data_IF_307292450851
#
_entry.id   IF_307292450851
#
_cell.length_a   1.000
_cell.length_b   1.000
_cell.length_c   1.000
_cell.angle_alpha   90.00
_cell.angle_beta   90.00
_cell.angle_gamma   90.00
#
_symmetry.space_group_name_H-M   'P 1'
#
loop_
_entity.id
_entity.type
_entity.pdbx_description
1 polymer ?
#
# COMPACT_ATOMS: atom_id res chain seq x y z
N UNK A 1 -10.46 0.60 -32.89
CA UNK A 1 -9.39 1.34 -33.12
C UNK A 1 -8.02 0.55 -32.07
N UNK A 2 -7.10 -0.54 -32.23
CA UNK A 2 -6.72 -1.08 -30.90
C UNK A 2 -5.95 0.32 -30.65
N UNK A 3 -5.39 0.53 -29.07
CA UNK A 3 -4.90 1.36 -28.53
C UNK A 3 -3.42 1.14 -28.54
N UNK A 4 -2.94 2.24 -29.23
CA UNK A 4 -1.74 2.45 -29.64
C UNK A 4 -0.21 1.36 -28.80
N UNK A 5 -0.84 1.44 -27.71
CA UNK A 5 -0.31 0.67 -26.81
C UNK A 5 -0.03 -0.76 -27.04
N UNK A 6 -1.38 -1.63 -27.04
CA UNK A 6 -2.01 -3.03 -28.05
C UNK A 6 -1.76 -2.62 -29.07
N UNK A 7 -1.26 -2.09 -30.23
CA UNK A 7 -0.71 -2.12 -31.28
C UNK A 7 0.59 -2.38 -30.97
N UNK A 8 1.71 -1.76 -30.40
CA UNK A 8 3.05 -2.11 -30.25
C UNK A 8 3.12 -3.32 -29.59
N UNK A 9 2.21 -3.47 -28.39
CA UNK A 9 2.58 -4.95 -28.19
C UNK A 9 2.33 -5.99 -28.77
N UNK A 10 1.47 -6.25 -29.45
CA UNK A 10 1.29 -7.10 -30.61
C UNK A 10 1.98 -7.41 -31.92
N UNK A 11 2.97 -5.94 -32.24
CA UNK A 11 4.35 -5.86 -33.11
C UNK A 11 5.55 -6.84 -32.66
N UNK A 12 5.76 -6.68 -31.34
CA UNK A 12 6.70 -7.05 -30.84
C UNK A 12 6.43 -8.62 -30.17
N UNK A 13 5.45 -8.78 -29.44
CA UNK A 13 5.01 -10.46 -29.66
C UNK A 13 4.89 -11.23 -30.84
N UNK A 14 4.64 -10.69 -32.02
CA UNK A 14 4.67 -11.67 -33.01
C UNK A 14 6.10 -12.52 -33.27
N UNK A 15 7.17 -12.37 -32.58
CA UNK A 15 8.32 -12.74 -32.88
C UNK A 15 8.86 -13.53 -31.25
N UNK A 16 7.69 -13.47 -30.49
CA UNK A 16 8.15 -14.18 -28.91
C UNK A 16 7.75 -15.63 -29.34
N UNK A 17 8.21 -16.35 -28.37
CA UNK A 17 7.38 -17.59 -27.96
C UNK A 17 6.11 -17.65 -27.55
N UNK A 18 5.32 -19.12 -27.84
CA UNK A 18 4.43 -19.27 -27.37
C UNK A 18 3.69 -20.11 -25.91
N UNK A 19 5.51 -20.56 -25.55
CA UNK A 19 5.07 -21.48 -24.31
C UNK A 19 5.34 -20.67 -23.44
N UNK A 20 4.78 -20.46 -22.21
CA UNK A 20 4.67 -19.96 -21.13
C UNK A 20 6.15 -19.80 -20.37
N UNK A 21 6.49 -21.00 -20.22
CA UNK A 21 7.87 -21.06 -19.93
C UNK A 21 8.64 -20.30 -20.51
N UNK A 22 8.96 -20.51 -21.65
CA UNK A 22 9.78 -19.86 -22.46
C UNK A 22 9.84 -18.14 -22.62
N UNK A 23 8.41 -17.66 -22.43
CA UNK A 23 7.93 -16.51 -22.11
C UNK A 23 8.49 -15.87 -20.55
N UNK A 24 8.37 -16.54 -19.78
CA UNK A 24 8.93 -16.17 -18.69
C UNK A 24 10.41 -15.88 -18.27
N UNK A 25 11.54 -16.62 -18.98
CA UNK A 25 12.77 -16.08 -19.52
C UNK A 25 13.02 -15.58 -19.97
N UNK A 26 12.16 -15.22 -21.17
CA UNK A 26 12.61 -13.78 -21.84
C UNK A 26 12.20 -12.79 -21.45
N UNK A 27 11.20 -13.06 -20.09
CA UNK A 27 10.96 -11.29 -19.13
C UNK A 27 11.86 -11.42 -18.47
N UNK A 28 12.86 -12.54 -17.83
CA UNK A 28 14.04 -12.46 -17.00
C UNK A 28 15.32 -11.95 -17.72
N UNK A 29 15.48 -12.39 -19.01
CA UNK A 29 16.29 -11.59 -20.08
C UNK A 29 16.45 -10.14 -20.33
N UNK A 30 14.68 -10.36 -20.31
CA UNK A 30 14.68 -8.42 -21.11
C UNK A 30 14.92 -7.64 -19.75
N UNK A 31 14.71 -7.90 -18.08
CA UNK A 31 14.76 -7.38 -17.11
C UNK A 31 16.35 -7.05 -17.00
N UNK A 32 17.16 -7.88 -17.68
CA UNK A 32 18.55 -7.78 -17.19
C UNK A 32 19.01 -7.04 -18.09
N UNK A 33 18.81 -7.14 -19.75
CA UNK A 33 18.90 -5.98 -20.70
C UNK A 33 18.64 -4.31 -20.33
N UNK A 34 17.38 -4.67 -19.63
CA UNK A 34 16.86 -3.38 -18.85
C UNK A 34 17.91 -2.55 -18.02
N UNK A 35 18.19 -3.56 -17.36
CA UNK A 35 19.42 -3.03 -16.27
C UNK A 35 20.31 -2.98 -16.64
N UNK A 36 21.03 -3.28 -18.08
CA UNK A 36 22.50 -3.04 -18.22
C UNK A 36 22.32 -1.60 -19.25
N UNK A 37 20.94 -1.33 -19.92
CA UNK A 37 21.20 -0.64 -20.62
C UNK A 37 21.08 1.12 -19.63
N UNK A 38 20.52 0.82 -18.27
CA UNK A 38 20.21 1.78 -17.46
C UNK A 38 21.66 2.61 -16.71
N UNK A 39 22.39 1.06 -16.73
CA UNK A 39 23.77 1.23 -16.26
C UNK A 39 24.98 1.97 -17.57
N UNK A 40 24.62 1.30 -18.52
CA UNK A 40 25.21 2.14 -19.85
C UNK A 40 24.85 3.45 -20.56
N UNK A 41 23.40 3.95 -19.53
CA UNK A 41 22.84 5.19 -19.69
C UNK A 41 22.08 4.85 -22.06
N UNK A 42 21.76 3.90 -21.89
CA UNK A 42 21.39 3.75 -22.93
C UNK A 42 19.75 3.76 -22.89
N UNK A 43 19.07 5.18 -23.16
CA UNK A 43 17.45 5.32 -23.03
C UNK A 43 16.94 4.13 -24.54
N UNK A 44 17.77 4.61 -25.54
CA UNK A 44 16.74 3.55 -26.48
C UNK A 44 16.50 2.21 -26.24
N UNK A 45 17.57 1.73 -25.65
CA UNK A 45 17.38 0.62 -25.42
C UNK A 45 16.33 0.04 -24.41
N UNK A 46 16.60 1.25 -23.12
CA UNK A 46 16.17 0.92 -21.76
C UNK A 46 14.40 0.69 -22.05
N UNK A 47 14.23 1.59 -23.11
CA UNK A 47 12.56 2.20 -23.58
C UNK A 47 12.28 0.74 -24.06
N UNK A 48 13.10 0.37 -25.41
CA UNK A 48 12.74 -0.65 -25.87
C UNK A 48 12.78 -1.76 -25.27
N UNK A 49 13.64 -2.54 -23.89
CA UNK A 49 13.28 -3.41 -22.95
C UNK A 49 12.06 -3.66 -22.62
N UNK A 50 11.46 -1.97 -21.92
CA UNK A 50 10.53 -1.87 -21.12
C UNK A 50 9.16 -2.17 -22.33
N UNK A 51 9.28 -1.98 -23.27
CA UNK A 51 8.08 -2.02 -24.18
C UNK A 51 8.09 -3.82 -24.57
N UNK A 52 9.24 -4.27 -24.36
CA UNK A 52 9.12 -5.82 -24.71
C UNK A 52 8.48 -6.74 -23.13
N UNK A 53 9.15 -6.35 -22.18
CA UNK A 53 8.42 -6.89 -21.34
C UNK A 53 7.18 -6.52 -20.77
N UNK A 54 5.93 -5.33 -21.26
CA UNK A 54 4.83 -5.50 -21.73
C UNK A 54 4.10 -6.39 -22.74
N UNK A 55 5.24 -6.39 -23.59
CA UNK A 55 4.67 -7.19 -24.75
C UNK A 55 4.38 -8.87 -24.26
N UNK A 56 5.42 -9.55 -23.35
CA UNK A 56 5.25 -10.70 -22.59
C UNK A 56 4.19 -10.92 -21.89
N UNK A 57 4.18 -9.35 -21.08
CA UNK A 57 2.85 -9.47 -20.56
C UNK A 57 1.17 -9.79 -20.95
N UNK A 58 1.34 -8.91 -21.99
CA UNK A 58 0.32 -8.82 -23.22
C UNK A 58 -0.09 -10.31 -23.71
N UNK A 59 1.17 -10.88 -24.51
CA UNK A 59 1.00 -11.97 -25.03
C UNK A 59 0.05 -13.12 -24.18
N UNK A 60 0.96 -13.35 -23.23
CA UNK A 60 0.75 -13.97 -22.19
C UNK A 60 -0.87 -13.90 -21.33
N UNK A 61 -1.10 -12.34 -22.05
CA UNK A 61 -2.96 -12.21 -21.09
C UNK A 61 -4.01 -12.44 -22.16
N UNK A 62 -3.67 -13.17 -23.46
CA UNK A 62 -4.17 -13.62 -24.47
C UNK A 62 -4.36 -12.49 -25.26
N UNK A 63 -3.59 -11.62 -25.55
CA UNK A 63 -3.29 -10.30 -26.61
C UNK A 63 -4.28 -9.13 -25.95
N UNK A 64 -4.02 -8.64 -24.72
CA UNK A 64 -4.62 -7.38 -24.07
C UNK A 64 -3.59 -7.02 -22.81
N UNK A 65 -4.20 -5.59 -22.43
CA UNK A 65 -3.95 -5.27 -21.25
C UNK A 65 -5.11 -5.71 -20.20
N UNK A 66 -6.19 -5.85 -21.23
CA UNK A 66 -7.37 -5.57 -19.50
C UNK A 66 -7.16 -6.97 -18.63
N UNK A 67 -7.27 -6.82 -17.05
CA UNK A 67 -7.24 -7.78 -16.55
C UNK A 67 -5.95 -8.21 -16.23
N UNK A 68 -4.38 -7.89 -16.99
CA UNK A 68 -3.08 -8.16 -16.08
C UNK A 68 -2.79 -8.27 -15.21
N UNK A 69 -3.33 -7.45 -14.35
CA UNK A 69 -2.99 -7.68 -12.73
C UNK A 69 -3.81 -7.84 -12.17
N UNK A 70 -4.90 -8.72 -12.35
CA UNK A 70 -6.15 -8.63 -11.34
C UNK A 70 -6.18 -9.22 -10.59
N UNK A 71 -4.96 -9.87 -9.87
CA UNK A 71 -5.02 -10.94 -9.20
C UNK A 71 -3.76 -11.77 -9.27
N UNK A 72 -3.24 -13.07 -8.27
CA UNK A 72 -1.77 -13.47 -8.17
C UNK A 72 -1.60 -14.19 -9.03
N UNK A 73 -2.60 -14.50 -9.70
CA UNK A 73 -2.52 -15.57 -11.30
C UNK A 73 -2.61 -14.71 -12.30
N UNK A 74 -2.83 -13.27 -12.66
CA UNK A 74 -3.04 -12.72 -13.82
C UNK A 74 -1.30 -12.37 -14.13
N UNK A 75 -1.08 -12.44 -15.55
CA UNK A 75 -0.26 -12.63 -16.29
C UNK A 75 1.12 -11.28 -15.70
N UNK A 76 0.65 -10.12 -15.40
CA UNK A 76 1.84 -9.20 -15.01
C UNK A 76 1.94 -9.73 -13.75
N UNK A 77 1.13 -10.10 -12.57
CA UNK A 77 1.98 -10.92 -11.62
C UNK A 77 2.35 -11.64 -11.28
N UNK A 78 2.48 -12.39 -12.71
CA UNK A 78 2.68 -14.13 -12.32
C UNK A 78 4.21 -13.50 -12.79
N UNK A 79 4.54 -12.38 -13.77
CA UNK A 79 5.67 -12.06 -14.20
C UNK A 79 6.78 -11.70 -13.59
N UNK A 80 5.80 -10.82 -12.62
CA UNK A 80 6.84 -9.97 -11.63
C UNK A 80 7.10 -10.65 -10.62
N UNK A 81 6.16 -11.77 -10.40
CA UNK A 81 7.23 -12.80 -8.91
C UNK A 81 7.74 -13.65 -10.11
N UNK A 82 7.94 -13.98 -10.92
CA UNK A 82 9.09 -14.57 -11.62
C UNK A 82 10.30 -14.37 -12.07
N UNK A 83 10.36 -12.66 -11.67
CA UNK A 83 11.24 -11.54 -12.22
C UNK A 83 11.90 -11.06 -10.50
N UNK A 84 11.46 -11.39 -9.78
CA UNK A 84 11.46 -10.71 -8.64
C UNK A 84 12.76 -10.56 -8.21
N UNK A 85 13.80 -9.60 -7.54
CA UNK A 85 14.71 -10.41 -6.59
C UNK A 85 14.65 -10.86 -5.27
N UNK A 86 15.37 -12.09 -4.63
CA UNK A 86 15.65 -12.32 -3.84
C UNK A 86 15.24 -11.79 -2.38
N UNK A 87 14.75 -12.25 -1.62
CA UNK A 87 14.58 -11.44 -0.20
C UNK A 87 16.06 -10.53 0.20
N UNK A 88 15.88 -9.21 0.74
CA UNK A 88 17.03 -8.66 1.25
C UNK A 88 18.00 -8.08 -0.17
N UNK A 89 18.15 -8.59 -1.20
CA UNK A 89 18.90 -8.69 -2.13
C UNK A 89 18.67 -7.25 -3.14
N UNK A 90 19.32 -6.21 -3.73
CA UNK A 90 19.00 -5.28 -4.27
C UNK A 90 18.76 -5.56 -5.26
N UNK A 91 17.18 -5.34 -5.80
CA UNK A 91 16.71 -5.32 -6.82
C UNK A 91 17.31 -5.10 -8.29
N UNK A 92 17.71 -5.56 -9.60
CA UNK A 92 17.88 -4.92 -10.91
C UNK A 92 16.42 -3.78 -11.08
N UNK A 93 17.02 -2.88 -12.12
CA UNK A 93 16.27 -2.11 -12.44
C UNK A 93 15.47 -2.72 -13.55
N UNK A 94 14.05 -2.79 -13.44
CA UNK A 94 12.68 -3.93 -13.68
C UNK A 94 12.62 -4.71 -12.79
N UNK A 95 13.03 -5.04 -11.62
CA UNK A 95 12.57 -6.12 -10.86
C UNK A 95 11.51 -5.33 -9.68
N UNK A 96 10.93 -5.72 -8.65
CA UNK A 96 10.40 -5.87 -7.72
C UNK A 96 11.55 -6.33 -6.73
N UNK A 97 11.42 -5.51 -5.24
CA UNK A 97 13.00 -6.25 -4.26
C UNK A 97 12.19 -4.93 -3.17
N UNK A 98 13.13 -5.88 -2.15
CA UNK A 98 13.04 -5.19 -0.77
C UNK A 98 14.42 -5.64 -0.32
N UNK A 99 15.17 -4.12 0.27
CA UNK A 99 16.67 -4.37 0.49
C UNK A 99 16.53 -3.07 1.42
N UNK A 100 18.04 -3.56 2.39
CA UNK A 100 17.90 -2.50 3.20
C UNK A 100 19.29 -1.71 2.80
N UNK A 101 19.30 -0.54 3.22
CA UNK A 101 20.05 0.56 3.01
C UNK A 101 20.81 1.74 4.47
N UNK A 102 21.51 2.08 4.26
CA UNK A 102 22.14 2.80 5.70
C UNK A 102 22.58 4.05 5.05
N UNK A 103 22.30 5.09 5.22
CA UNK A 103 22.35 6.95 5.08
C UNK A 103 22.80 7.62 6.09
N UNK A 104 23.78 7.77 6.10
CA UNK A 104 24.19 8.85 7.64
C UNK A 104 23.87 8.19 8.37
N UNK A 105 24.26 7.10 8.97
CA UNK A 105 23.69 6.02 10.05
C UNK A 105 22.49 5.67 10.52
N UNK A 106 21.24 5.92 9.53
CA UNK A 106 19.65 5.58 9.47
C UNK A 106 19.89 4.70 8.71
N UNK A 107 19.10 3.81 8.93
CA UNK A 107 19.17 2.22 8.11
C UNK A 107 17.25 2.23 7.95
N UNK A 108 17.14 1.75 6.57
CA UNK A 108 15.98 2.31 5.44
C UNK A 108 15.80 0.57 4.94
N UNK A 109 14.56 0.20 5.16
CA UNK A 109 13.58 -0.65 4.68
C UNK A 109 12.89 -0.25 3.23
N UNK A 110 14.04 -0.11 2.25
CA UNK A 110 13.73 0.26 0.75
C UNK A 110 12.54 -1.06 -0.03
N UNK A 111 11.42 -1.06 -0.08
CA UNK A 111 10.58 -1.21 -1.26
C UNK A 111 10.78 -0.77 -2.27
N UNK A 112 11.11 -1.53 -3.32
CA UNK A 112 11.29 -0.92 -5.09
C UNK A 112 10.09 -1.78 -5.68
N UNK A 113 9.49 -1.11 -6.44
CA UNK A 113 8.14 -1.83 -6.65
C UNK A 113 8.70 -1.48 -8.60
N UNK A 114 7.72 -2.72 -9.01
CA UNK A 114 7.78 -2.41 -10.87
C UNK A 114 7.57 -1.17 -11.18
N UNK A 115 8.37 -1.08 -12.79
CA UNK A 115 8.37 0.02 -13.01
C UNK A 115 6.98 0.68 -13.75
N UNK A 116 5.74 0.19 -13.16
CA UNK A 116 4.72 0.87 -13.87
C UNK A 116 3.93 0.48 -14.89
N UNK A 117 3.18 1.47 -15.27
CA UNK A 117 2.66 1.84 -16.41
C UNK A 117 3.38 3.20 -16.71
N UNK A 118 4.26 3.20 -18.06
CA UNK A 118 4.90 4.17 -18.56
C UNK A 118 6.46 4.70 -17.71
N UNK A 119 7.34 4.00 -16.84
CA UNK A 119 8.59 4.04 -16.65
C UNK A 119 8.69 4.83 -15.15
N UNK A 120 7.53 4.81 -14.74
CA UNK A 120 7.69 5.53 -13.51
C UNK A 120 7.67 4.17 -12.19
N UNK A 121 9.46 4.53 -11.39
CA UNK A 121 9.62 3.53 -10.34
C UNK A 121 8.73 3.89 -8.85
N UNK A 122 9.04 3.08 -8.05
CA UNK A 122 8.06 3.33 -6.90
C UNK A 122 9.34 3.08 -5.73
N UNK A 123 9.71 3.95 -5.17
CA UNK A 123 10.42 4.04 -3.67
C UNK A 123 9.54 4.04 -2.50
N UNK A 124 9.20 2.97 -1.88
CA UNK A 124 8.65 2.66 -0.06
C UNK A 124 9.67 3.08 0.42
N UNK A 125 10.08 3.94 1.27
CA UNK A 125 11.16 4.13 2.35
C UNK A 125 10.39 3.56 3.25
N UNK A 126 11.03 2.65 4.24
CA UNK A 126 10.45 2.34 6.22
C UNK A 126 11.52 1.91 7.16
N UNK A 127 11.20 2.76 8.24
CA UNK A 127 11.66 2.64 9.41
C UNK A 127 12.11 1.24 9.78
N UNK A 128 13.34 0.78 9.57
CA UNK A 128 14.35 -0.27 10.59
C UNK A 128 14.22 -0.21 12.13
N UNK A 129 14.41 0.95 12.31
CA UNK A 129 14.71 1.38 13.98
C UNK A 129 13.93 2.38 14.01
N UNK A 130 13.21 2.53 15.28
CA UNK A 130 11.90 2.82 15.11
C UNK A 130 11.78 4.30 16.92
N UNK A 131 12.89 3.83 16.94
CA UNK A 131 13.75 4.59 18.57
C UNK A 131 14.55 5.92 17.67
N UNK A 132 14.79 5.94 16.49
CA UNK A 132 15.64 7.11 15.87
C UNK A 132 15.09 7.37 15.11
N UNK A 133 15.33 8.77 14.59
CA UNK A 133 15.01 9.71 13.99
C UNK A 133 15.00 9.20 12.16
N UNK A 134 14.13 9.96 11.51
CA UNK A 134 13.47 9.31 10.18
C UNK A 134 12.85 10.40 9.30
N UNK A 135 12.82 10.39 7.88
CA UNK A 135 12.74 11.43 6.91
C UNK A 135 11.51 11.75 6.84
N UNK A 136 10.48 11.18 7.86
CA UNK A 136 8.86 11.08 8.02
C UNK A 136 8.45 10.49 9.35
N UNK A 137 7.50 11.31 9.87
CA UNK A 137 6.93 11.13 11.33
C UNK A 137 6.46 9.68 11.36
N UNK A 138 5.22 9.67 10.06
CA UNK A 138 5.07 7.94 10.22
C UNK A 138 5.77 6.65 9.95
N UNK A 139 7.18 7.34 10.05
CA UNK A 139 8.05 6.21 9.88
C UNK A 139 8.04 5.23 8.57
N UNK A 140 7.16 6.16 7.72
CA UNK A 140 6.84 5.55 5.74
C UNK A 140 7.05 7.00 5.46
N UNK A 141 7.53 6.86 3.61
CA UNK A 141 7.73 7.73 2.88
C UNK A 141 7.57 7.01 1.10
N UNK A 142 6.48 7.21 0.44
CA UNK A 142 6.74 7.15 -0.76
C UNK A 142 7.83 8.03 -1.40
N UNK A 143 8.45 7.72 -2.91
CA UNK A 143 8.71 8.53 -3.66
C UNK A 143 8.68 7.84 -5.26
N UNK A 144 8.11 8.89 -6.33
CA UNK A 144 7.84 8.70 -7.47
C UNK A 144 9.10 9.02 -7.84
N UNK A 145 9.39 7.91 -8.98
CA UNK A 145 10.80 9.00 -10.39
C UNK A 145 10.58 8.09 -11.33
N UNK A 146 11.97 8.59 -12.06
CA UNK A 146 12.00 7.34 -13.12
C UNK A 146 13.11 7.07 -13.32
N UNK A 147 13.82 6.33 -14.13
CA UNK A 147 14.86 6.17 -14.65
C UNK A 147 16.34 6.56 -14.05
N UNK A 148 17.43 6.26 -13.38
CA UNK A 148 18.32 7.01 -12.81
C UNK A 148 19.80 6.14 -13.63
N UNK A 149 19.82 6.77 -15.17
CA UNK A 149 21.06 6.26 -16.10
C UNK A 149 22.33 6.70 -15.34
N UNK A 150 23.05 5.22 -15.39
CA UNK A 150 24.30 5.43 -14.69
C UNK A 150 24.38 5.04 -13.32
N UNK A 151 23.11 4.46 -12.92
CA UNK A 151 22.93 4.24 -11.26
C UNK A 151 22.29 2.91 -11.28
N UNK A 152 22.88 2.44 -10.14
CA UNK A 152 22.31 1.62 -9.82
C UNK A 152 20.50 1.60 -8.85
N UNK A 153 19.60 1.10 -8.87
CA UNK A 153 18.71 1.19 -7.83
C UNK A 153 19.03 1.39 -6.15
N UNK A 154 20.12 0.47 -5.83
CA UNK A 154 20.36 1.26 -4.59
C UNK A 154 21.21 2.63 -4.05
N UNK A 155 21.66 3.06 -5.18
CA UNK A 155 22.20 4.27 -5.68
C UNK A 155 21.09 5.48 -6.00
N UNK A 156 20.60 4.86 -6.77
CA UNK A 156 19.38 5.90 -6.69
C UNK A 156 18.43 6.44 -5.34
N UNK A 157 18.15 5.11 -4.77
CA UNK A 157 17.39 5.13 -3.50
C UNK A 157 18.62 5.86 -2.46
N UNK A 158 19.76 5.97 -2.12
CA UNK A 158 20.44 6.30 -1.62
C UNK A 158 20.72 7.88 -1.22
N UNK A 159 20.86 8.23 -2.93
CA UNK A 159 20.99 9.96 -3.30
C UNK A 159 19.03 10.42 -3.02
N UNK A 160 18.21 9.89 -3.02
CA UNK A 160 16.70 10.50 -2.85
C UNK A 160 16.69 10.04 -1.40
N UNK A 161 17.61 9.35 -0.74
CA UNK A 161 17.16 9.13 1.20
C UNK A 161 18.22 10.50 1.24
N UNK A 162 19.26 10.63 0.72
CA UNK A 162 20.49 12.17 1.02
C UNK A 162 19.53 13.14 1.00
N UNK A 163 18.94 13.22 -0.50
CA UNK A 163 17.85 14.53 -0.39
C UNK A 163 17.26 14.89 0.63
N UNK A 164 16.28 14.36 0.82
CA UNK A 164 15.38 14.12 1.92
C UNK A 164 16.10 14.52 3.27
N UNK A 165 17.81 14.25 3.55
CA UNK A 165 18.13 14.42 4.77
C UNK A 165 18.16 15.81 4.55
N UNK A 166 18.75 16.66 4.04
CA UNK A 166 18.73 17.76 3.55
C UNK A 166 17.52 18.73 4.63
N UNK A 167 16.39 18.43 4.69
CA UNK A 167 15.40 19.21 5.20
C UNK A 167 15.02 19.03 6.52
N UNK A 168 15.04 17.74 7.01
CA UNK A 168 14.16 17.40 8.74
C UNK A 168 14.65 16.05 8.94
N UNK A 169 14.64 15.99 10.30
CA UNK A 169 15.26 14.59 10.45
C UNK A 169 14.14 14.40 11.94
N UNK A 170 12.78 14.01 11.60
CA UNK A 170 11.91 13.99 12.61
C UNK A 170 11.74 12.76 13.44
N UNK A 171 11.46 12.63 14.72
CA UNK A 171 11.34 11.06 15.38
C UNK A 171 10.18 10.85 15.05
N UNK A 172 9.88 9.32 15.11
CA UNK A 172 8.35 9.15 14.39
C UNK A 172 7.53 8.78 15.84
N UNK A 173 6.44 9.73 15.73
CA UNK A 173 5.12 9.48 16.19
C UNK A 173 5.16 8.22 16.83
N UNK A 174 4.58 8.86 18.39
CA UNK A 174 4.07 7.43 19.92
C UNK A 174 3.30 6.48 18.63
N UNK A 175 2.03 6.60 17.99
CA UNK A 175 0.83 6.56 17.66
C UNK A 175 1.02 5.58 16.47
N UNK A 176 2.21 5.91 15.53
CA UNK A 176 2.46 5.54 14.18
C UNK A 176 4.05 4.24 14.74
N UNK A 177 4.86 4.65 15.88
CA UNK A 177 5.66 3.43 16.18
C UNK A 177 5.01 2.19 17.22
N UNK A 178 4.43 2.53 17.68
CA UNK A 178 3.23 1.78 18.67
C UNK A 178 2.93 0.39 17.37
N UNK A 179 2.11 0.87 16.67
CA UNK A 179 1.03 0.35 15.40
C UNK A 179 2.78 -0.22 14.40
N UNK A 180 3.95 0.02 13.98
CA UNK A 180 4.65 -0.37 13.45
C UNK A 180 5.15 -1.23 14.23
N UNK A 181 5.91 -1.25 15.73
CA UNK A 181 6.38 -2.00 16.64
C UNK A 181 5.36 -3.95 16.89
N UNK A 182 4.37 -3.67 16.39
CA UNK A 182 2.55 -4.81 16.33
C UNK A 182 3.48 -5.00 15.20
N UNK A 183 3.71 -4.71 14.38
CA UNK A 183 3.98 -5.25 12.50
C UNK A 183 4.20 -6.20 12.64
N UNK A 184 4.24 -6.69 11.70
CA UNK A 184 5.62 -8.46 11.42
C UNK A 184 6.83 -7.66 10.47
N UNK A 185 7.90 -7.94 10.88
CA UNK A 185 9.35 -7.91 10.38
C UNK A 185 9.18 -8.45 9.13
N UNK A 186 9.26 -8.06 7.98
CA UNK A 186 9.43 -8.18 6.90
C UNK A 186 10.68 -9.16 6.61
N UNK A 187 10.60 -10.32 5.69
CA UNK A 187 12.02 -11.51 5.79
C UNK A 187 13.18 -10.51 4.85
N UNK A 188 13.18 -9.87 4.47
CA UNK A 188 14.27 -8.91 4.29
C UNK A 188 15.02 -8.19 5.10
N UNK A 189 14.41 -8.19 6.74
CA UNK A 189 15.01 -7.57 7.41
C UNK A 189 15.40 -8.74 8.85
N UNK A 190 14.90 -10.08 8.23
CA UNK A 190 15.27 -11.03 9.82
C UNK A 190 16.58 -11.38 9.57
N UNK A 191 17.80 -11.08 8.43
CA UNK A 191 19.12 -11.24 9.26
C UNK A 191 19.65 -10.13 9.11
N UNK A 192 18.74 -9.26 9.37
CA UNK A 192 19.94 -7.50 10.01
C UNK A 192 20.79 -8.06 11.26
N UNK A 193 22.28 -7.09 11.12
CA UNK A 193 22.56 -7.41 12.31
C UNK A 193 23.62 -6.19 12.18
N UNK A 194 23.13 -5.32 13.40
CA UNK A 194 22.34 -5.75 14.26
C UNK A 194 21.08 -5.74 14.21
N UNK A 195 20.22 -6.49 14.77
CA UNK A 195 18.82 -6.34 14.69
C UNK A 195 18.19 -5.14 14.72
N UNK A 196 16.62 -5.27 13.75
CA UNK A 196 15.85 -4.02 14.02
C UNK A 196 15.38 -3.56 15.42
N UNK A 197 15.87 -2.28 15.66
CA UNK A 197 15.05 -1.66 17.10
C UNK A 197 13.88 -1.15 16.84
N UNK A 198 12.89 -2.47 17.20
CA UNK A 198 11.19 -1.93 17.48
C UNK A 198 10.71 -1.91 18.60
N UNK A 199 10.91 -1.55 19.64
CA UNK A 199 10.25 -1.12 20.61
C UNK A 199 9.68 -0.15 20.33
N UNK A 200 7.95 -0.39 21.31
CA UNK A 200 6.80 0.68 21.34
C UNK A 200 7.25 1.86 21.79
N UNK A 201 7.00 2.76 22.10
CA UNK A 201 6.77 4.52 21.96
C UNK A 201 6.13 3.86 23.69
N UNK A 202 5.24 3.35 23.37
CA UNK A 202 3.69 3.47 25.00
C UNK A 202 4.14 1.78 25.02
N UNK A 203 4.71 1.86 26.09
CA UNK A 203 4.56 0.27 26.90
C UNK A 203 3.68 0.14 27.94
N UNK A 204 2.73 -0.94 27.42
CA UNK A 204 2.01 -1.32 28.73
C UNK A 204 2.42 -2.26 29.86
N UNK A 205 2.71 -1.34 30.67
CA UNK A 205 3.44 -2.38 31.95
C UNK A 205 2.49 -2.45 32.94
N UNK A 206 2.55 -3.83 33.15
CA UNK A 206 1.45 -4.57 34.36
C UNK A 206 1.05 -3.83 35.34
N UNK A 207 0.06 -3.39 36.68
CA UNK A 207 0.41 -3.07 37.29
C UNK A 207 0.92 -4.09 38.92
N UNK A 208 2.62 -3.13 39.41
CA UNK A 208 3.08 -3.82 39.86
C UNK A 208 4.46 -3.73 39.50
N UNK A 209 4.58 -4.19 38.33
CA UNK A 209 5.98 -4.06 37.00
C UNK A 209 6.34 -2.34 37.32
N UNK A 210 7.64 -2.30 37.20
CA UNK A 210 8.29 -1.13 36.07
C UNK A 210 9.20 -1.29 35.41
N UNK A 211 9.56 -0.51 34.24
CA UNK A 211 10.60 -0.78 32.89
C UNK A 211 11.92 0.02 33.99
N UNK A 212 12.70 -0.57 33.78
CA UNK A 212 14.26 0.28 34.76
C UNK A 212 15.24 -0.58 33.63
N UNK A 213 15.83 1.18 32.94
CA UNK A 213 17.29 0.95 32.23
C UNK A 213 18.38 0.61 33.46
N UNK A 214 19.07 -0.11 33.36
CA UNK A 214 20.17 -0.33 34.16
C UNK A 214 21.38 -0.35 32.95
N UNK A 215 22.68 0.17 33.71
CA UNK A 215 24.25 0.42 33.04
C UNK A 215 24.52 -0.69 34.03
N UNK A 216 25.19 -1.93 33.54
CA UNK A 216 25.79 -2.90 33.98
C UNK A 216 27.05 -2.76 33.39
N UNK A 217 28.29 -3.23 33.77
CA UNK A 217 29.43 -4.55 33.23
C UNK A 217 28.92 -5.25 32.38
N UNK A 218 29.50 -5.48 31.38
CA UNK A 218 29.22 -6.54 30.88
C UNK A 218 29.46 -8.12 30.90
N UNK A 219 30.01 -8.17 31.93
CA UNK A 219 30.18 -9.34 32.84
C UNK A 219 28.80 -9.89 33.95
N UNK A 220 28.18 -8.60 34.05
CA UNK A 220 26.87 -8.28 35.00
C UNK A 220 25.40 -8.21 33.92
N UNK A 221 25.57 -8.07 32.82
CA UNK A 221 24.57 -8.18 31.83
C UNK A 221 23.33 -9.40 32.57
N UNK A 222 24.15 -10.50 32.55
CA UNK A 222 23.32 -11.60 32.37
C UNK A 222 22.41 -11.56 33.89
N UNK A 223 22.32 -10.35 34.79
CA UNK A 223 21.47 -10.27 35.79
C UNK A 223 19.96 -9.40 35.45
N UNK A 224 20.06 -8.15 34.60
CA UNK A 224 18.99 -8.08 33.97
C UNK A 224 18.24 -9.06 33.02
N UNK A 225 19.01 -9.92 32.72
CA UNK A 225 18.15 -10.81 31.28
C UNK A 225 17.39 -11.70 32.34
N UNK A 226 18.05 -11.96 33.52
CA UNK A 226 17.58 -12.66 34.60
C UNK A 226 16.14 -12.17 35.14
N UNK A 227 16.18 -11.15 35.44
CA UNK A 227 15.32 -10.39 35.85
C UNK A 227 13.92 -10.06 35.19
N UNK A 228 14.57 -9.87 33.67
CA UNK A 228 13.33 -9.81 32.67
C UNK A 228 12.89 -11.05 32.17
N UNK A 229 13.14 -12.24 32.50
CA UNK A 229 12.52 -13.70 32.39
C UNK A 229 11.82 -13.86 33.51
N UNK A 230 12.21 -13.89 34.29
CA UNK A 230 11.60 -13.80 36.17
C UNK A 230 10.12 -13.16 36.05
N UNK A 231 10.16 -11.74 35.19
CA UNK A 231 8.96 -10.62 35.31
C UNK A 231 8.10 -11.20 34.20
N UNK A 232 8.76 -11.88 33.43
CA UNK A 232 7.98 -12.48 31.84
C UNK A 232 7.23 -13.54 32.30
N UNK A 233 7.96 -14.58 32.92
CA UNK A 233 7.31 -15.52 33.71
C UNK A 233 5.89 -15.36 34.27
N UNK A 234 6.48 -14.43 35.31
CA UNK A 234 4.94 -14.21 36.36
C UNK A 234 4.10 -13.41 35.26
N UNK A 235 4.03 -12.23 34.39
CA UNK A 235 3.36 -11.62 33.87
C UNK A 235 2.27 -12.91 32.73
N UNK A 236 3.02 -14.13 32.48
CA UNK A 236 2.18 -14.81 31.66
C UNK A 236 1.49 -15.73 32.40
N UNK A 237 2.04 -15.99 33.61
CA UNK A 237 1.39 -17.02 35.11
C UNK A 237 0.02 -16.26 35.47
N UNK A 238 -0.05 -14.64 35.02
CA UNK A 238 -0.71 -13.67 35.78
C UNK A 238 -2.21 -13.56 34.64
N UNK A 239 -1.75 -13.89 33.48
CA UNK A 239 -2.77 -13.40 32.21
C UNK A 239 -3.67 -15.06 31.96
N UNK A 240 -5.41 -14.76 32.34
CA UNK A 240 -5.78 -15.41 32.10
C UNK A 240 -6.18 -16.02 31.18
N UNK A 241 -6.09 -17.68 30.83
CA UNK A 241 -7.16 -18.25 29.32
C UNK A 241 -8.12 -17.13 28.97
N UNK A 242 -7.88 -16.39 27.80
CA UNK A 242 -8.79 -15.64 27.26
C UNK A 242 -8.89 -16.08 25.66
N UNK A 243 -9.55 -16.36 24.76
CA UNK A 243 -10.45 -16.73 23.47
C UNK A 243 -9.84 -15.09 22.94
N UNK A 244 -9.14 -15.22 21.93
CA UNK A 244 -9.76 -14.06 20.97
C UNK A 244 -10.36 -13.41 20.21
N UNK A 245 -10.77 -12.02 20.99
CA UNK A 245 -11.80 -11.15 19.91
C UNK A 245 -10.81 -10.01 18.73
N UNK A 246 -11.83 -10.13 17.93
CA UNK A 246 -11.35 -9.44 16.40
C UNK A 246 -10.98 -7.90 16.92
N UNK A 247 -10.31 -7.13 16.51
CA UNK A 247 -9.80 -5.96 16.49
C UNK A 247 -10.37 -5.49 15.56
N UNK A 248 -11.65 -4.21 15.81
CA UNK A 248 -12.18 -3.02 15.03
C UNK A 248 -11.26 -1.77 15.43
N UNK A 249 -11.16 -1.22 14.43
CA UNK A 249 -9.69 0.10 14.55
C UNK A 249 -10.68 1.38 14.18
N UNK A 250 -10.72 1.74 15.31
CA UNK A 250 -10.94 3.43 15.57
C UNK A 250 -10.03 4.35 15.51
N UNK A 251 -10.09 4.95 14.47
CA UNK A 251 -9.30 6.31 14.61
C UNK A 251 -9.88 7.58 15.26
N UNK A 252 -8.57 8.01 15.80
CA UNK A 252 -9.18 9.01 16.26
C UNK A 252 -8.03 10.45 16.06
N UNK A 253 -8.63 11.65 15.01
CA UNK A 253 -7.36 12.62 14.89
C UNK A 253 -7.83 14.01 15.83
N UNK A 254 -6.98 14.53 16.28
CA UNK A 254 -7.08 16.29 17.31
C UNK A 254 -7.46 17.02 16.59
N UNK A 255 -8.78 17.64 17.25
CA UNK A 255 -8.87 19.02 16.41
C UNK A 255 -8.64 20.31 17.00
N UNK A 256 -8.35 21.27 16.11
CA UNK A 256 -8.38 22.89 16.56
C UNK A 256 -9.63 23.40 16.44
N UNK A 257 -9.11 24.48 17.26
CA UNK A 257 -10.47 24.99 17.91
C UNK A 257 -11.57 25.59 17.41
N UNK A 258 -11.36 25.54 16.15
CA UNK A 258 -12.93 26.46 15.35
C UNK A 258 -13.70 25.64 15.22
N UNK A 259 -13.54 24.35 15.53
CA UNK A 259 -14.59 23.03 15.47
C UNK A 259 -16.21 23.28 16.14
N UNK A 260 -16.36 24.33 17.80
CA UNK A 260 -16.85 24.03 18.16
C UNK A 260 -18.76 24.96 17.74
N UNK A 261 -18.56 25.71 16.71
CA UNK A 261 -19.83 26.26 16.46
C UNK A 261 -20.31 25.27 15.50
N UNK A 262 -19.35 24.93 14.50
CA UNK A 262 -20.01 23.55 13.52
C UNK A 262 -20.72 22.65 14.20
N UNK A 263 -19.97 22.05 15.38
CA UNK A 263 -20.71 21.12 16.25
C UNK A 263 -21.85 20.82 16.75
N UNK A 264 -22.69 21.94 17.11
CA UNK A 264 -23.83 21.99 17.46
C UNK A 264 -24.80 21.47 16.50
N UNK A 265 -24.90 21.81 15.35
CA UNK A 265 -25.58 21.19 13.71
C UNK A 265 -25.16 20.23 13.06
N UNK A 266 -24.07 19.83 13.67
CA UNK A 266 -23.34 18.56 13.09
C UNK A 266 -24.12 16.93 13.33
N UNK A 267 -23.52 17.39 14.74
CA UNK A 267 -24.15 16.24 16.11
C UNK A 267 -25.87 15.55 16.15
N UNK A 268 -26.68 16.52 15.64
CA UNK A 268 -28.25 16.38 15.58
C UNK A 268 -28.50 15.89 14.28
N UNK A 269 -27.47 16.39 13.32
CA UNK A 269 -27.81 15.36 12.03
C UNK A 269 -27.25 14.12 11.62
N UNK A 270 -26.06 14.50 12.09
CA UNK A 270 -25.46 12.61 12.05
C UNK A 270 -26.79 11.53 12.45
N UNK A 271 -27.89 11.46 13.04
CA UNK A 271 -29.38 10.95 13.15
C UNK A 271 -29.75 10.32 12.16
N UNK A 272 -29.30 11.37 10.65
CA UNK A 272 -30.19 11.34 9.43
C UNK A 272 -29.65 9.80 8.61
N UNK A 273 -28.59 9.71 8.30
CA UNK A 273 -27.67 8.85 7.70
C UNK A 273 -26.79 7.74 8.50
N UNK A 274 -26.86 6.40 8.32
CA UNK A 274 -26.14 5.21 8.67
C UNK A 274 -25.18 4.92 7.57
N UNK A 275 -24.01 4.22 8.08
CA UNK A 275 -23.38 3.19 7.08
C UNK A 275 -23.86 2.18 7.05
N UNK A 276 -23.87 2.12 5.16
CA UNK A 276 -24.55 0.68 4.21
C UNK A 276 -26.25 1.22 4.24
N UNK A 277 -26.72 2.57 4.65
CA UNK A 277 -27.65 2.94 4.33
C UNK A 277 -27.47 2.95 2.55
N UNK A 278 -28.97 2.94 1.98
CA UNK A 278 -29.16 3.22 0.71
C UNK A 278 -30.00 4.64 0.55
N UNK A 279 -29.36 5.25 -0.49
CA UNK A 279 -30.11 6.56 -0.41
C UNK A 279 -30.08 7.17 -1.88
N UNK A 280 -31.41 7.54 -2.95
CA UNK A 280 -31.52 8.62 -3.82
C UNK A 280 -30.93 10.07 -3.81
N UNK A 281 -30.13 9.94 -4.72
CA UNK A 281 -29.46 11.28 -5.41
C UNK A 281 -30.71 12.43 -5.86
N UNK A 282 -31.05 13.24 -4.88
CA UNK A 282 -31.90 14.44 -4.59
C UNK A 282 -31.29 15.58 -5.49
N UNK A 283 -30.19 15.88 -5.75
CA UNK A 283 -29.83 17.36 -6.20
C UNK A 283 -28.51 16.83 -6.43
N UNK A 284 -27.29 17.70 -7.12
CA UNK A 284 -25.90 17.18 -7.47
C UNK A 284 -25.31 18.94 -7.36
N UNK A 285 -24.23 19.23 -7.47
CA UNK A 285 -23.62 20.31 -7.53
C UNK A 285 -23.22 21.03 -8.34
N UNK A 286 -23.16 20.22 -9.20
CA UNK A 286 -22.56 20.51 -10.80
C UNK A 286 -23.49 20.33 -12.09
N UNK A 287 -24.05 20.90 -12.94
CA UNK A 287 -24.91 20.31 -13.98
C UNK A 287 -24.34 18.98 -14.88
N UNK A 288 -23.34 18.24 -14.98
CA UNK A 288 -22.54 17.65 -15.25
C UNK A 288 -23.20 16.13 -14.91
N UNK A 289 -23.36 16.32 -13.08
CA UNK A 289 -23.86 15.42 -12.79
C UNK A 289 -25.40 15.05 -12.70
N UNK A 290 -26.32 16.22 -13.92
CA UNK A 290 -27.96 15.93 -13.42
C UNK A 290 -28.27 14.49 -13.88
N UNK A 291 -27.72 14.07 -14.87
CA UNK A 291 -27.88 12.81 -15.05
C UNK A 291 -27.61 11.63 -14.18
N UNK A 292 -27.02 12.01 -13.23
CA UNK A 292 -26.86 11.50 -11.73
C UNK A 292 -28.36 11.53 -10.28
N UNK A 293 -28.65 12.23 -10.63
CA UNK A 293 -30.35 12.70 -10.18
C UNK A 293 -31.84 11.46 -9.96
N UNK A 294 -31.71 10.85 -9.03
CA UNK A 294 -32.73 9.78 -8.99
C UNK A 294 -31.91 8.81 -9.39
N UNK A 295 -30.26 8.34 -9.07
CA UNK A 295 -29.82 7.27 -8.93
C UNK A 295 -29.38 6.84 -7.35
N UNK A 296 -29.18 5.78 -7.41
CA UNK A 296 -28.99 5.24 -5.95
C UNK A 296 -27.56 5.00 -5.32
N UNK A 297 -27.46 4.78 -4.36
CA UNK A 297 -25.88 4.99 -3.72
C UNK A 297 -26.49 4.64 -2.07
N UNK A 298 -24.98 4.14 -2.22
CA UNK A 298 -25.30 2.99 -0.83
C UNK A 298 -23.50 3.63 0.29
N UNK A 299 -24.13 4.51 1.22
CA UNK A 299 -23.28 5.08 2.26
C UNK A 299 -22.41 4.68 2.90
N UNK A 300 -21.02 4.67 3.03
CA UNK A 300 -19.60 4.02 3.06
C UNK A 300 -19.45 4.30 4.62
N UNK A 301 -19.01 5.98 4.34
CA UNK A 301 -18.60 6.66 5.55
C UNK A 301 -19.43 8.11 5.51
N UNK A 302 -19.22 8.55 6.64
CA UNK A 302 -20.05 9.65 7.10
C UNK A 302 -18.92 10.82 7.85
N UNK A 303 -18.73 11.87 7.47
CA UNK A 303 -17.82 13.13 8.26
C UNK A 303 -18.34 13.21 9.51
N UNK A 304 -16.95 13.12 10.54
CA UNK A 304 -17.49 13.30 11.77
C UNK A 304 -17.89 14.76 12.30
N UNK A 305 -17.70 15.52 11.51
CA UNK A 305 -17.33 17.01 11.39
C UNK A 305 -17.60 17.97 10.50
N UNK A 306 -18.39 17.52 9.43
CA UNK A 306 -19.01 18.27 8.31
C UNK A 306 -20.87 16.70 7.83
N UNK A 307 -21.30 18.09 7.63
CA UNK A 307 -22.83 17.18 6.70
C UNK A 307 -22.77 16.54 5.10
N UNK A 308 -21.19 15.81 5.21
CA UNK A 308 -20.86 14.77 3.96
C UNK A 308 -20.59 13.50 4.00
N UNK A 309 -21.14 12.62 3.41
CA UNK A 309 -21.08 11.22 2.90
C UNK A 309 -20.22 11.27 2.06
N UNK A 310 -19.56 10.41 2.29
CA UNK A 310 -19.05 9.31 1.30
C UNK A 310 -19.64 8.05 0.65
N UNK A 311 -20.28 7.64 -0.29
CA UNK A 311 -21.14 6.51 -0.94
C UNK A 311 -20.62 5.90 -2.09
N UNK A 312 -21.11 5.11 -2.67
CA UNK A 312 -20.69 4.69 -3.65
C UNK A 312 -22.02 3.84 -4.80
N UNK A 313 -21.78 3.67 -6.16
CA UNK A 313 -22.94 3.54 -6.70
C UNK A 313 -23.76 2.12 -6.03
N UNK A 314 -25.32 2.24 -5.93
CA UNK A 314 -25.70 1.19 -5.66
C UNK A 314 -26.37 0.03 -6.73
N UNK A 315 -24.88 -0.47 -7.53
CA UNK A 315 -24.99 -1.19 -8.54
C UNK A 315 -23.89 -2.75 -8.45
N UNK A 316 -24.46 -3.78 -9.23
CA UNK A 316 -23.57 -4.84 -8.75
C UNK A 316 -22.19 -4.16 -9.17
N UNK A 317 -21.58 -5.75 -9.04
CA UNK A 317 -20.14 -5.57 -10.11
C UNK A 317 -20.16 -6.16 -11.14
N UNK A 318 -19.92 -5.31 -11.89
CA UNK A 318 -19.59 -5.76 -13.71
C UNK A 318 -18.75 -6.43 -13.83
N UNK A 319 -18.79 -7.22 -14.31
CA UNK A 319 -17.38 -8.50 -14.79
C UNK A 319 -17.78 -8.51 -16.54
N UNK A 320 -16.27 -8.63 -17.19
CA UNK A 320 -15.82 -8.79 -18.55
C UNK A 320 -14.90 -9.81 -18.47
N UNK A 321 -15.45 -10.69 -19.50
CA UNK A 321 -14.18 -11.79 -19.41
C UNK A 321 -13.24 -11.64 -20.79
N UNK A 322 -12.16 -11.55 -20.15
CA UNK A 322 -11.14 -11.00 -21.32
C UNK A 322 -10.75 -11.97 -22.21
N UNK A 323 -9.79 -11.61 -23.31
CA UNK A 323 -9.37 -12.59 -24.29
C UNK A 323 -8.81 -13.73 -23.88
N UNK A 324 -8.19 -13.65 -22.87
CA UNK A 324 -7.69 -14.85 -22.17
C UNK A 324 -8.62 -16.05 -21.40
N UNK A 325 -9.82 -15.74 -21.41
CA UNK A 325 -11.38 -16.57 -21.07
C UNK A 325 -11.49 -16.31 -20.21
N UNK A 326 -10.61 -15.21 -19.16
CA UNK A 326 -11.14 -15.24 -17.71
C UNK A 326 -11.84 -14.19 -17.45
N UNK A 327 -12.63 -14.10 -16.24
CA UNK A 327 -13.97 -13.57 -15.70
C UNK A 327 -12.88 -12.55 -14.85
N UNK A 328 -12.71 -11.08 -15.16
CA UNK A 328 -12.23 -10.17 -14.75
C UNK A 328 -13.66 -9.26 -14.39
N UNK A 329 -12.89 -8.23 -12.97
CA UNK A 329 -14.09 -6.97 -12.63
C UNK A 329 -14.00 -6.31 -13.08
N UNK A 330 -14.60 -5.49 -14.09
CA UNK A 330 -14.71 -4.30 -15.04
C UNK A 330 -15.41 -2.99 -14.52
N UNK A 331 -15.96 -3.17 -13.31
CA UNK A 331 -16.19 -2.37 -12.77
C UNK A 331 -16.92 -2.74 -11.32
N UNK A 332 -15.93 -2.16 -10.25
CA UNK A 332 -16.46 -2.07 -8.80
C UNK A 332 -17.39 -1.21 -8.63
N UNK A 333 -18.54 -0.68 -8.21
CA UNK A 333 -18.99 0.43 -7.67
C UNK A 333 -18.46 0.85 -6.28
N UNK A 334 -17.76 -0.21 -5.41
CA UNK A 334 -17.48 0.35 -4.01
C UNK A 334 -16.20 0.59 -3.91
N UNK A 335 -15.07 0.19 -5.29
CA UNK A 335 -13.58 0.90 -5.50
C UNK A 335 -13.35 2.17 -6.02
N UNK A 336 -15.25 3.30 -6.20
CA UNK A 336 -15.22 4.65 -6.56
C UNK A 336 -16.27 4.80 -5.47
N UNK A 337 -16.18 5.96 -4.61
CA UNK A 337 -16.44 7.07 -3.59
C UNK A 337 -16.59 8.58 -4.45
N UNK A 338 -18.32 8.75 -4.08
CA UNK A 338 -18.53 9.85 -4.79
C UNK A 338 -18.60 10.66 -3.14
N UNK A 339 -18.19 12.06 -2.92
CA UNK A 339 -18.64 12.85 -1.89
C UNK A 339 -20.67 13.91 -2.11
N UNK A 340 -21.04 13.57 -0.80
CA UNK A 340 -22.69 14.19 -1.17
C UNK A 340 -22.73 14.77 0.27
N UNK A 341 -23.27 16.04 0.14
CA UNK A 341 -23.94 17.00 1.10
C UNK A 341 -25.49 15.99 1.93
N UNK A 342 -25.56 16.01 2.67
CA UNK A 342 -26.88 15.63 3.60
C UNK A 342 -28.31 16.32 2.76
N UNK A 343 -28.16 17.29 2.10
CA UNK A 343 -29.36 17.55 1.35
C UNK A 343 -29.38 17.71 0.38
N UNK A 344 -28.28 16.78 -0.83
CA UNK A 344 -27.98 15.86 -1.47
C UNK A 344 -28.67 14.49 -1.70
N UNK A 345 -28.98 14.21 -0.81
CA UNK A 345 -29.45 12.44 -0.37
C UNK A 345 -30.90 11.99 0.09
N UNK A 346 -31.44 11.50 -0.07
CA UNK A 346 -33.08 11.08 0.36
C UNK A 346 -32.40 9.72 0.93
N UNK A 347 -32.59 9.27 2.03
CA UNK A 347 -33.25 7.80 2.01
C UNK A 347 -33.93 6.84 2.26
N UNK A 348 -33.32 5.86 1.34
CA UNK A 348 -34.74 4.88 0.60
C UNK A 348 -35.16 4.32 2.23
N UNK A 349 -36.38 4.52 2.38
CA UNK A 349 -37.30 3.40 3.59
C UNK A 349 -37.89 2.22 3.55
N UNK A 350 -36.83 1.14 3.01
CA UNK A 350 -37.34 0.11 2.58
C UNK A 350 -38.40 -0.69 3.33
N UNK A 351 -39.85 -0.19 2.82
CA UNK A 351 -40.83 -0.90 3.54
C UNK A 351 -41.13 -2.12 2.97
N UNK A 352 -40.37 -3.56 2.90
CA UNK A 352 -40.65 -4.73 2.70
C UNK A 352 -41.38 -4.93 2.22
N UNK A 353 -41.90 -4.51 1.04
CA UNK A 353 -42.65 -5.30 0.19
C UNK A 353 -41.90 -5.71 -1.22
N UNK A 354 -41.79 -7.02 -0.79
CA UNK A 354 -41.56 -8.56 -1.15
C UNK A 354 -42.82 -8.37 -2.81
N UNK A 355 -42.55 -7.96 -3.77
CA UNK A 355 -43.12 -8.05 -4.56
C UNK A 355 -42.59 -9.55 -5.04
N UNK A 356 -43.71 -10.50 -4.97
CA UNK A 356 -43.95 -11.53 -5.67
C UNK A 356 -43.92 -11.12 -6.98
N UNK A 357 -44.00 -11.82 -8.28
CA UNK A 357 -44.27 -12.51 -9.26
C UNK A 357 -43.71 -12.61 -10.24
#
# INVERSE_FOLDING_TARGET
MMDKRDDQAAKLAASMPDEQGALLELAAEVVDALHSAVLEEDEERAVGAMARYEAVIWKMNGGTFFGCSADSDSPGNVVESHCQADAGMVPKWGQKGAFVVVVDGMRVLVEFGSLGSQGTALFSFHAVDLDAWFISETGYRSHFDGLRFGSTVEEAAKDILADYLKDKRPEIETSYRDRLARSPLPAAMASLEPPARRSPATLDIPPGYALVDVVLPAQKAFVARKWAKEAQARIEAEKPAKELPEVEQEATTPEPTAAKAANLNAREVTRRFEPGQRCEIISVHHPVFEKDIGKFVIITKLSPNSSQVWAHDDEPIKYRINRNGRRVVQYNPKSVHSIYSFDQLRPVIDTGETNNE
#
